data_IF_508167500928
#
_entry.id   IF_508167500928
#
_cell.length_a   1.000
_cell.length_b   1.000
_cell.length_c   1.000
_cell.angle_alpha   90.00
_cell.angle_beta   90.00
_cell.angle_gamma   90.00
#
_symmetry.space_group_name_H-M   'P 1'
#
loop_
_entity.id
_entity.type
_entity.pdbx_description
1 polymer ?
#
# COMPACT_ATOMS: atom_id res chain seq x y z
N UNK A 1 -4.24 2.58 -1.99
CA UNK A 1 -4.37 1.67 -0.81
C UNK A 1 -2.47 2.67 0.31
N UNK A 2 -3.25 2.67 1.60
CA UNK A 2 -1.96 2.63 2.40
C UNK A 2 -1.25 1.56 2.17
N UNK A 3 -0.06 1.71 2.66
CA UNK A 3 1.56 0.46 1.83
C UNK A 3 0.92 -0.76 3.50
N UNK A 4 0.50 -0.08 4.75
CA UNK A 4 0.37 -1.20 6.07
C UNK A 4 -0.48 -1.88 5.62
N UNK A 5 -1.92 -1.91 4.64
CA UNK A 5 -2.48 -2.89 3.93
C UNK A 5 -1.98 -3.41 3.06
N UNK A 6 -1.20 -3.52 2.57
CA UNK A 6 -0.64 -4.16 1.62
C UNK A 6 1.01 -5.02 2.18
N UNK A 7 0.91 -4.99 3.51
CA UNK A 7 2.11 -5.58 3.87
C UNK A 7 0.97 -6.74 4.89
N UNK A 8 -0.12 -6.56 5.18
CA UNK A 8 -1.03 -7.46 5.48
C UNK A 8 -1.78 -8.69 4.91
N UNK A 9 -1.17 -8.73 3.52
CA UNK A 9 -1.83 -9.44 2.37
C UNK A 9 -0.85 -10.44 2.66
N UNK A 10 -1.30 -11.51 1.72
CA UNK A 10 -0.10 -13.19 1.89
C UNK A 10 0.30 -12.36 0.20
N UNK A 11 1.49 -13.49 0.17
CA UNK A 11 2.08 -13.33 -1.24
C UNK A 11 1.59 -13.65 -2.06
N UNK A 12 0.24 -14.67 -2.08
CA UNK A 12 -0.59 -14.92 -3.41
C UNK A 12 -1.26 -13.73 -3.73
N UNK A 13 -2.03 -13.44 -2.52
CA UNK A 13 -3.14 -12.28 -2.49
C UNK A 13 -2.03 -10.92 -3.47
N UNK A 14 -1.25 -10.45 -3.04
CA UNK A 14 -0.29 -9.71 -3.05
C UNK A 14 0.12 -9.63 -5.06
N UNK A 15 0.56 -11.50 -5.17
CA UNK A 15 0.72 -11.28 -6.56
C UNK A 15 -0.34 -11.45 -7.63
N UNK A 16 -1.87 -11.71 -6.80
CA UNK A 16 -3.14 -11.59 -7.85
C UNK A 16 -3.88 -10.35 -8.13
N UNK A 17 -3.51 -9.55 -7.06
CA UNK A 17 -4.25 -7.91 -7.28
C UNK A 17 -2.67 -7.33 -7.61
N UNK A 18 -1.08 -7.43 -8.08
CA UNK A 18 -0.68 -7.17 -9.07
C UNK A 18 -0.55 -6.97 -10.71
N UNK A 19 -1.28 -8.62 -10.75
CA UNK A 19 -1.70 -9.20 -12.28
C UNK A 19 -3.11 -7.86 -12.57
N UNK A 20 -4.48 -7.87 -11.21
CA UNK A 20 -5.32 -6.86 -11.55
C UNK A 20 -5.07 -5.47 -11.48
N UNK A 21 -4.21 -4.98 -11.23
CA UNK A 21 -3.98 -3.67 -11.60
C UNK A 21 -3.02 -3.45 -12.75
N UNK A 22 -2.07 -4.56 -12.97
CA UNK A 22 -1.67 -4.24 -14.77
C UNK A 22 -2.33 -4.41 -15.38
N UNK A 23 -3.32 -5.56 -15.67
CA UNK A 23 -4.28 -4.91 -16.63
C UNK A 23 -5.56 -4.05 -16.75
N UNK A 24 -5.59 -3.28 -15.34
CA UNK A 24 -6.05 -2.27 -15.61
C UNK A 24 -5.28 -1.18 -15.59
N UNK A 25 -3.74 -1.17 -15.85
CA UNK A 25 -3.43 0.07 -16.30
C UNK A 25 -3.04 0.16 -17.64
N UNK A 26 -3.49 -1.54 -18.21
CA UNK A 26 -3.53 -1.37 -19.53
C UNK A 26 -4.65 -1.05 -20.92
N UNK A 27 -5.65 -1.11 -19.62
CA UNK A 27 -7.11 -0.70 -20.10
C UNK A 27 -6.80 0.90 -20.45
N UNK A 28 -6.18 1.70 -18.97
CA UNK A 28 -6.18 2.91 -19.15
C UNK A 28 -5.42 3.65 -20.41
N UNK A 29 -3.93 2.67 -20.63
CA UNK A 29 -3.42 3.41 -21.46
C UNK A 29 -3.99 2.92 -23.24
N UNK A 30 -5.02 2.14 -23.36
CA UNK A 30 -5.71 2.05 -24.19
C UNK A 30 -6.63 2.71 -24.24
N UNK A 31 -7.38 2.96 -23.30
CA UNK A 31 -8.38 4.84 -23.89
C UNK A 31 -7.72 5.71 -23.56
N UNK A 32 -6.26 5.89 -23.57
CA UNK A 32 -5.80 7.12 -23.19
C UNK A 32 -5.30 7.17 -24.68
N UNK A 33 -5.60 6.07 -25.47
CA UNK A 33 -4.98 6.79 -27.32
C UNK A 33 -6.28 7.43 -27.33
N UNK A 34 -7.82 7.33 -27.00
CA UNK A 34 -8.87 7.63 -27.13
C UNK A 34 -8.82 9.14 -27.05
N UNK A 35 -8.89 10.24 -27.89
CA UNK A 35 -8.55 11.49 -27.27
C UNK A 35 -9.58 12.01 -25.65
N UNK A 36 -10.66 11.09 -25.59
CA UNK A 36 -10.96 11.58 -24.13
C UNK A 36 -10.78 10.48 -23.10
N UNK A 37 -9.35 11.20 -22.63
CA UNK A 37 -8.99 10.44 -21.72
C UNK A 37 -9.49 11.34 -19.94
N UNK A 38 -10.51 11.06 -20.04
CA UNK A 38 -11.47 11.79 -18.72
C UNK A 38 -10.30 11.72 -17.25
N UNK A 39 -9.62 10.90 -17.54
CA UNK A 39 -8.90 11.31 -15.69
C UNK A 39 -7.29 10.71 -15.63
N UNK A 40 -6.51 11.69 -16.20
CA UNK A 40 -4.78 11.38 -16.16
C UNK A 40 -4.61 10.60 -14.42
N UNK A 41 -4.95 11.26 -13.76
CA UNK A 41 -4.36 11.41 -12.27
C UNK A 41 -4.37 9.25 -11.96
N UNK A 42 -5.54 8.70 -12.61
CA UNK A 42 -5.46 7.39 -12.38
C UNK A 42 -4.53 6.50 -13.10
N UNK A 43 -3.70 6.79 -14.09
CA UNK A 43 -2.88 5.87 -14.50
C UNK A 43 -1.72 6.30 -13.23
N UNK A 44 -1.08 7.23 -13.18
CA UNK A 44 -0.21 8.05 -11.94
C UNK A 44 -0.21 6.74 -10.47
N UNK A 45 -1.92 6.87 -9.81
CA UNK A 45 -1.97 6.24 -8.46
C UNK A 45 -1.82 4.72 -9.25
N UNK A 46 -2.74 3.99 -10.03
CA UNK A 46 -2.23 2.83 -10.67
C UNK A 46 -0.41 2.17 -10.87
N UNK A 47 0.23 3.35 -11.62
CA UNK A 47 1.66 3.20 -11.41
C UNK A 47 2.32 3.16 -9.87
N UNK A 48 2.03 4.07 -9.16
CA UNK A 48 1.88 4.03 -7.66
C UNK A 48 1.75 2.65 -7.13
N UNK A 49 0.68 1.94 -7.25
CA UNK A 49 0.19 1.48 -6.35
C UNK A 49 1.19 -0.34 -6.60
N UNK A 50 1.08 -0.80 -8.19
CA UNK A 50 1.69 -1.06 -9.12
C UNK A 50 3.64 -1.38 -8.06
N UNK A 51 3.65 -0.10 -8.06
CA UNK A 51 5.30 -0.07 -7.41
C UNK A 51 5.49 -0.02 -6.29
N UNK A 52 4.42 0.04 -5.34
CA UNK A 52 4.62 -0.60 -3.98
C UNK A 52 4.86 -2.13 -3.53
N UNK A 53 2.88 -2.53 -4.54
CA UNK A 53 3.75 -4.38 -4.12
C UNK A 53 4.89 -5.24 -4.56
N UNK A 54 5.37 -4.42 -5.92
CA UNK A 54 6.86 -4.81 -6.39
C UNK A 54 7.63 -4.71 -5.02
N UNK A 55 8.11 -3.72 -4.44
CA UNK A 55 8.62 -2.99 -2.93
C UNK A 55 8.38 -4.24 -2.13
N UNK A 56 7.21 -4.95 -1.72
CA UNK A 56 6.92 -5.62 -0.54
C UNK A 56 7.31 -7.04 -1.21
N UNK A 57 7.22 -7.44 -2.28
CA UNK A 57 7.46 -8.93 -2.80
C UNK A 57 9.16 -8.82 -2.55
N UNK A 58 9.39 -7.68 -3.13
CA UNK A 58 11.45 -7.48 -3.46
C UNK A 58 12.06 -7.63 -1.69
N UNK A 59 11.05 -6.98 -0.97
CA UNK A 59 11.76 -6.66 0.43
C UNK A 59 11.78 -8.44 0.93
N UNK A 60 10.57 -9.18 0.78
CA UNK A 60 10.16 -10.37 1.09
C UNK A 60 11.38 -11.08 1.38
N UNK A 61 11.64 -11.22 -0.27
CA UNK A 61 12.62 -11.78 -0.81
C UNK A 61 13.80 -11.86 -0.21
N UNK A 62 14.57 -10.37 0.23
CA UNK A 62 15.51 -10.04 0.70
C UNK A 62 15.74 -10.35 2.29
N UNK A 63 14.65 -10.67 2.77
CA UNK A 63 14.61 -10.77 3.97
C UNK A 63 14.78 -9.60 5.23
N UNK A 64 14.31 -8.58 4.38
CA UNK A 64 13.67 -6.96 4.85
C UNK A 64 12.81 -7.12 5.62
N UNK A 65 12.49 -6.96 6.52
CA UNK A 65 11.14 -6.44 7.33
C UNK A 65 10.82 -5.18 7.70
N UNK A 66 10.68 -4.39 6.59
CA UNK A 66 10.68 -2.78 7.10
C UNK A 66 9.16 -3.13 8.33
N UNK A 67 9.38 -2.01 8.60
CA UNK A 67 8.55 -1.45 10.60
C UNK A 67 6.55 -2.23 10.30
N UNK A 68 6.45 -3.07 10.58
CA UNK A 68 5.34 -3.45 10.56
C UNK A 68 3.70 -3.19 11.54
N UNK A 69 4.00 -2.03 11.98
CA UNK A 69 2.78 -1.33 12.68
C UNK A 69 2.20 0.16 12.35
N UNK A 70 1.08 0.21 11.82
CA UNK A 70 0.51 1.46 11.51
C UNK A 70 1.01 2.98 12.57
N UNK A 71 1.24 3.72 11.89
CA UNK A 71 1.58 4.98 12.51
C UNK A 71 0.34 5.32 13.41
N UNK A 72 -1.39 4.96 13.39
CA UNK A 72 -2.52 5.09 14.26
C UNK A 72 -1.72 4.07 15.30
N UNK A 73 -1.51 2.88 15.65
CA UNK A 73 -1.56 1.70 16.58
C UNK A 73 -0.44 2.84 17.29
N UNK A 74 0.84 3.03 16.49
CA UNK A 74 1.77 3.95 17.99
C UNK A 74 1.23 4.73 18.56
N UNK A 75 0.33 5.75 17.51
CA UNK A 75 -0.08 6.96 18.53
C UNK A 75 -1.01 6.62 19.55
N UNK A 76 -1.98 5.35 19.83
CA UNK A 76 -3.04 4.95 20.90
C UNK A 76 -2.25 4.22 21.89
N UNK A 77 -0.77 3.79 21.71
CA UNK A 77 -0.05 3.29 22.62
C UNK A 77 1.12 4.40 23.18
N UNK A 78 1.08 5.42 22.71
CA UNK A 78 1.83 7.03 23.45
C UNK A 78 0.83 7.83 24.01
N UNK A 79 -0.54 7.10 24.20
CA UNK A 79 -1.90 8.16 24.21
C UNK A 79 -1.93 7.35 24.97
N UNK A 80 -2.23 6.13 25.72
CA UNK A 80 -2.19 5.10 26.53
C UNK A 80 -1.05 5.06 27.79
N UNK A 81 -0.13 5.37 27.01
CA UNK A 81 1.17 4.93 28.27
C UNK A 81 1.18 6.43 28.87
N UNK A 82 0.55 7.83 28.51
CA UNK A 82 1.05 8.55 29.10
C UNK A 82 -0.65 8.44 30.21
N UNK A 83 -1.74 8.11 30.21
CA UNK A 83 -2.92 7.64 30.65
C UNK A 83 -2.36 6.83 31.97
N UNK A 84 -1.50 5.58 31.89
CA UNK A 84 -0.95 5.55 32.90
C UNK A 84 -0.09 5.97 33.62
N UNK A 85 0.72 6.23 33.32
CA UNK A 85 1.41 7.64 34.15
C UNK A 85 1.02 8.03 34.99
N UNK A 86 0.01 9.34 34.83
CA UNK A 86 -1.49 10.12 35.37
C UNK A 86 -1.96 9.49 36.68
N UNK A 87 -2.54 8.00 36.12
CA UNK A 87 -3.07 7.38 37.40
C UNK A 87 -2.78 6.60 38.34
N UNK A 88 -0.36 6.76 38.18
CA UNK A 88 0.06 6.36 39.32
C UNK A 88 0.65 7.00 40.22
N UNK A 89 0.28 8.46 40.17
CA UNK A 89 0.88 9.67 40.79
C UNK A 89 -0.45 10.09 41.49
#
# INVERSE_FOLDING_TARGET
MKIWQLRQLSEEELRERLAQLREELHKQVFQSYDESAKNPGKKRTLRREIARILTILQERERGIKGPIEPKSVRKEQRRNRKTETSNKA
#
